data_IF_923783198544
#
_entry.id   IF_923783198544
#
_cell.length_a   1.000
_cell.length_b   1.000
_cell.length_c   1.000
_cell.angle_alpha   90.00
_cell.angle_beta   90.00
_cell.angle_gamma   90.00
#
_symmetry.space_group_name_H-M   'P 1'
#
loop_
_entity.id
_entity.type
_entity.pdbx_description
1 polymer ?
#
# COMPACT_ATOMS: atom_id res chain seq x y z
N UNK A 1 16.54 8.08 -14.96
CA UNK A 1 15.88 8.19 -13.11
C UNK A 1 14.59 8.66 -13.02
N UNK A 2 13.51 8.41 -14.31
CA UNK A 2 12.41 9.37 -14.25
C UNK A 2 11.52 7.53 -13.57
N UNK A 3 11.80 6.22 -13.82
CA UNK A 3 11.30 5.28 -13.39
C UNK A 3 11.18 5.22 -11.76
N UNK A 4 12.27 5.33 -10.66
CA UNK A 4 11.68 5.20 -8.99
C UNK A 4 10.71 6.76 -8.78
N UNK A 5 10.93 7.99 -9.65
CA UNK A 5 9.88 9.22 -9.35
C UNK A 5 8.56 8.80 -9.50
N UNK A 6 8.55 8.36 -10.50
CA UNK A 6 7.24 7.80 -11.07
C UNK A 6 6.47 6.47 -10.47
N UNK A 7 7.72 5.34 -9.75
CA UNK A 7 7.06 4.56 -9.03
C UNK A 7 6.34 5.31 -7.43
N UNK A 8 7.23 5.99 -6.79
CA UNK A 8 6.80 6.58 -5.47
C UNK A 8 5.56 7.34 -5.93
N UNK A 9 5.79 8.02 -6.52
CA UNK A 9 4.62 9.39 -7.21
C UNK A 9 3.11 8.93 -7.33
N UNK A 10 3.05 7.48 -8.27
CA UNK A 10 1.67 7.32 -8.37
C UNK A 10 1.76 5.81 -7.12
N UNK A 11 2.58 5.46 -6.43
CA UNK A 11 2.21 4.94 -4.98
C UNK A 11 1.57 5.74 -4.44
N UNK A 12 2.22 6.44 -3.64
CA UNK A 12 1.87 7.52 -2.73
C UNK A 12 0.28 8.09 -3.50
N UNK A 13 0.01 8.44 -4.60
CA UNK A 13 -1.23 8.99 -4.97
C UNK A 13 -2.16 8.09 -5.10
N UNK A 14 -1.99 6.45 -4.96
CA UNK A 14 -2.80 5.43 -4.61
C UNK A 14 -3.06 5.55 -3.42
N UNK A 15 -2.24 5.42 -2.32
CA UNK A 15 -3.40 5.38 -0.82
C UNK A 15 -3.29 6.23 -0.44
N UNK A 16 -3.23 7.87 -0.88
CA UNK A 16 -3.81 8.99 -0.44
C UNK A 16 -5.49 8.46 -0.82
N UNK A 17 -5.64 7.92 -1.66
CA UNK A 17 -7.64 7.36 -2.01
C UNK A 17 -7.85 6.32 -0.99
N UNK A 18 -7.05 5.35 -0.93
CA UNK A 18 -7.24 4.27 0.02
C UNK A 18 -6.87 4.27 2.10
N UNK A 19 -6.37 4.65 2.11
CA UNK A 19 -5.48 5.33 3.72
C UNK A 19 -7.07 5.62 4.29
N UNK A 20 -7.64 7.29 4.03
CA UNK A 20 -8.59 8.19 4.68
C UNK A 20 -9.83 7.31 4.75
N UNK A 21 -9.80 6.16 3.66
CA UNK A 21 -11.44 5.83 3.02
C UNK A 21 -11.91 4.71 4.04
N UNK A 22 -10.63 4.20 4.06
CA UNK A 22 -10.97 2.54 5.23
C UNK A 22 -11.81 2.52 6.54
N UNK A 23 -11.21 3.83 7.52
CA UNK A 23 -12.20 3.92 8.77
C UNK A 23 -13.72 4.25 8.04
N UNK A 24 -13.93 4.77 7.09
CA UNK A 24 -15.10 5.82 6.50
C UNK A 24 -16.03 3.94 5.78
N UNK A 25 -15.33 3.41 5.35
CA UNK A 25 -15.67 2.33 4.94
C UNK A 25 -16.58 1.20 5.56
N UNK A 26 -15.26 1.19 6.37
CA UNK A 26 -15.92 0.09 8.32
C UNK A 26 -17.09 0.89 8.76
N UNK A 27 -17.55 2.20 8.83
CA UNK A 27 -17.79 2.81 10.12
C UNK A 27 -19.39 2.87 8.43
N UNK A 28 -19.32 2.79 7.87
CA UNK A 28 -20.39 2.43 6.41
C UNK A 28 -21.00 1.05 6.86
N UNK A 29 -20.35 0.35 6.70
CA UNK A 29 -20.24 -1.34 6.82
C UNK A 29 -21.10 -1.57 8.24
N UNK A 30 -21.24 -0.61 8.99
CA UNK A 30 -21.83 -0.64 10.80
C UNK A 30 -20.77 -0.79 12.04
N UNK A 31 -19.47 -0.92 11.44
CA UNK A 31 -18.99 -1.14 12.86
C UNK A 31 -18.70 0.13 13.60
N UNK A 32 -18.93 -0.48 14.72
CA UNK A 32 -18.73 0.90 16.17
C UNK A 32 -17.47 1.45 16.01
N UNK A 33 -17.17 2.89 16.46
CA UNK A 33 -15.89 3.49 16.55
C UNK A 33 -14.81 2.46 17.58
N UNK A 34 -14.79 2.07 18.06
CA UNK A 34 -14.58 1.00 18.96
C UNK A 34 -13.44 -0.37 17.92
N UNK A 35 -14.81 -1.08 17.24
CA UNK A 35 -14.70 -1.80 15.94
C UNK A 35 -13.72 -1.37 15.01
N UNK A 36 -13.57 -0.35 15.02
CA UNK A 36 -13.05 0.44 13.65
C UNK A 36 -11.57 0.33 14.38
N UNK A 37 -11.33 1.08 15.30
CA UNK A 37 -10.01 1.16 16.28
C UNK A 37 -9.12 -0.15 16.23
N UNK A 38 -9.47 -1.08 16.80
CA UNK A 38 -9.64 -2.90 16.60
C UNK A 38 -8.81 -3.02 15.75
N UNK A 39 -9.69 -2.53 14.32
CA UNK A 39 -9.67 -3.57 13.05
C UNK A 39 -7.93 -2.31 12.74
N UNK A 40 -8.42 -0.68 13.26
CA UNK A 40 -6.42 -0.17 12.32
C UNK A 40 -6.17 -0.60 13.66
N UNK A 41 -5.57 -1.15 14.97
CA UNK A 41 -5.07 -1.45 15.59
C UNK A 41 -4.07 -2.56 15.36
N UNK A 42 -4.64 -3.90 14.12
CA UNK A 42 -4.36 -4.79 13.92
C UNK A 42 -3.76 -4.53 12.61
N UNK A 43 -3.85 -3.53 11.50
CA UNK A 43 -2.70 -3.04 10.18
C UNK A 43 -1.73 -3.09 10.34
N UNK A 44 -1.25 -2.94 11.37
CA UNK A 44 0.75 -2.77 11.96
C UNK A 44 1.16 -4.52 11.32
N UNK A 45 0.43 -4.79 12.63
CA UNK A 45 0.74 -6.56 13.19
C UNK A 45 0.59 -7.38 11.82
N UNK A 46 -0.02 -6.99 11.09
CA UNK A 46 -0.01 -6.98 9.46
C UNK A 46 1.07 -7.21 8.76
N UNK A 47 1.52 -6.30 8.34
CA UNK A 47 2.45 -5.35 8.29
C UNK A 47 4.07 -5.96 8.32
N UNK A 48 4.31 -6.45 9.75
CA UNK A 48 5.10 -6.53 10.57
C UNK A 48 5.82 -7.98 10.25
N UNK A 49 4.48 -8.42 9.72
CA UNK A 49 4.69 -9.95 9.33
C UNK A 49 4.96 -10.43 8.03
N UNK A 50 4.18 -9.27 6.84
CA UNK A 50 4.04 -9.67 5.66
C UNK A 50 5.49 -8.90 4.93
N UNK A 51 6.12 -7.96 5.65
CA UNK A 51 7.23 -7.22 5.23
C UNK A 51 8.46 -8.17 5.09
N UNK A 52 8.36 -9.25 6.09
CA UNK A 52 9.64 -10.34 5.88
C UNK A 52 9.46 -10.98 4.76
N UNK A 53 8.29 -11.94 4.93
CA UNK A 53 7.32 -12.68 3.73
C UNK A 53 8.17 -12.36 2.46
N UNK A 54 7.52 -11.50 1.77
CA UNK A 54 7.66 -10.74 0.95
C UNK A 54 9.14 -10.25 0.25
N UNK A 55 9.47 -9.87 1.18
CA UNK A 55 11.07 -9.38 1.08
C UNK A 55 11.63 -11.10 0.90
N UNK A 56 11.16 -11.61 1.19
CA UNK A 56 12.10 -12.91 1.95
C UNK A 56 11.95 -13.49 -0.13
N UNK A 57 10.67 -13.52 -0.38
CA UNK A 57 10.07 -14.32 -1.60
C UNK A 57 10.90 -13.19 -2.94
N UNK A 58 11.38 -11.74 -2.61
CA UNK A 58 11.79 -11.40 -3.82
C UNK A 58 13.34 -11.56 -3.86
N UNK A 59 14.41 -11.63 -2.59
CA UNK A 59 15.14 -12.31 -2.20
C UNK A 59 15.35 -13.85 -3.23
N UNK A 60 14.51 -14.94 -2.62
CA UNK A 60 14.63 -15.90 -3.45
C UNK A 60 14.51 -16.28 -4.61
N UNK A 61 13.41 -15.21 -5.67
CA UNK A 61 13.11 -15.80 -6.93
C UNK A 61 14.06 -14.34 -7.57
N UNK A 62 15.03 -13.37 -7.26
CA UNK A 62 15.92 -12.37 -7.92
C UNK A 62 15.05 -11.64 -8.77
N UNK A 63 13.52 -11.54 -8.25
CA UNK A 63 12.99 -10.96 -9.09
C UNK A 63 12.10 -9.91 -8.64
N UNK A 64 12.88 -9.07 -8.11
CA UNK A 64 12.07 -7.78 -6.81
C UNK A 64 10.82 -7.09 -7.90
N UNK A 65 11.42 -6.66 -9.00
CA UNK A 65 10.21 -5.80 -9.97
C UNK A 65 8.94 -7.01 -10.06
N UNK A 66 9.04 -7.87 -10.47
CA UNK A 66 7.76 -8.97 -10.87
C UNK A 66 7.24 -8.91 -9.48
N UNK A 67 7.71 -9.09 -8.94
CA UNK A 67 7.25 -9.31 -7.34
C UNK A 67 6.48 -8.48 -6.68
N UNK A 68 6.71 -7.05 -7.00
CA UNK A 68 6.73 -5.74 -6.68
C UNK A 68 5.24 -5.33 -7.40
N UNK A 69 5.53 -6.00 -9.06
CA UNK A 69 4.36 -5.14 -9.78
C UNK A 69 2.94 -6.61 -8.83
N UNK A 70 3.37 -7.80 -8.78
CA UNK A 70 2.23 -8.58 -8.58
C UNK A 70 2.11 -8.26 -7.00
N UNK A 71 2.47 -7.58 -6.29
CA UNK A 71 2.02 -7.10 -4.92
C UNK A 71 0.85 -6.05 -5.53
N UNK A 72 1.47 -4.68 -6.31
CA UNK A 72 1.01 -4.01 -6.59
C UNK A 72 -0.72 -3.82 -6.90
N UNK A 73 -0.37 -5.22 -8.38
CA UNK A 73 -1.62 -5.54 -8.99
C UNK A 73 -2.86 -6.03 -8.02
N UNK A 74 -2.31 -7.21 -6.95
CA UNK A 74 -3.37 -7.70 -6.33
C UNK A 74 -4.10 -7.17 -5.26
N UNK A 75 -2.92 -6.47 -4.77
CA UNK A 75 -3.52 -5.09 -3.37
C UNK A 75 -4.24 -4.01 -4.18
N UNK A 76 -4.45 -3.56 -5.63
CA UNK A 76 -5.47 -2.81 -6.09
C UNK A 76 -6.32 -3.40 -6.46
N UNK A 77 -6.64 -4.94 -6.65
CA UNK A 77 -7.77 -5.49 -7.13
C UNK A 77 -8.48 -6.16 -6.15
N UNK A 78 -7.91 -6.00 -4.71
CA UNK A 78 -8.32 -6.13 -3.73
C UNK A 78 -9.05 -5.17 -2.84
N UNK A 79 -8.13 -4.19 -3.07
CA UNK A 79 -9.27 -2.81 -2.72
C UNK A 79 -10.04 -2.22 -3.46
N UNK A 80 -10.20 -2.58 -5.04
CA UNK A 80 -11.40 -2.00 -5.87
C UNK A 80 -12.49 -3.22 -5.44
N UNK A 81 -11.83 -4.57 -5.01
CA UNK A 81 -12.94 -5.36 -4.78
C UNK A 81 -14.10 -4.95 -2.81
N UNK A 82 -13.29 -4.61 -2.18
CA UNK A 82 -13.83 -4.00 -1.21
C UNK A 82 -15.33 -3.27 -1.33
N UNK A 83 -15.31 -2.40 -2.74
CA UNK A 83 -16.60 -1.88 -3.21
C UNK A 83 -17.80 -2.19 -3.37
N UNK A 84 -17.58 -4.06 -3.21
CA UNK A 84 -18.40 -4.55 -3.80
C UNK A 84 -19.00 -5.75 -2.80
N UNK A 85 -18.37 -5.87 -1.83
CA UNK A 85 -18.52 -6.36 -0.31
C UNK A 85 -18.83 -5.81 0.69
N UNK A 86 -19.04 -4.67 0.63
CA UNK A 86 -19.20 -3.81 1.86
C UNK A 86 -20.21 -4.39 2.90
N UNK A 87 -21.64 -5.32 2.16
CA UNK A 87 -22.45 -5.06 2.82
C UNK A 87 -22.47 -6.24 3.95
N UNK A 88 -20.90 -7.00 3.27
CA UNK A 88 -20.96 -8.16 4.78
C UNK A 88 -19.62 -7.76 5.11
N UNK A 89 -19.74 -7.16 7.00
CA UNK A 89 -18.43 -7.26 7.74
C UNK A 89 -17.77 -8.08 7.71
N UNK A 90 -17.67 -9.14 7.87
CA UNK A 90 -16.90 -10.42 7.39
C UNK A 90 -16.19 -10.57 6.38
N UNK A 91 -16.71 -9.97 5.19
CA UNK A 91 -16.12 -10.50 3.77
C UNK A 91 -15.25 -9.02 3.72
N UNK A 92 -15.89 -8.07 3.94
CA UNK A 92 -15.08 -6.68 4.06
C UNK A 92 -13.99 -7.12 4.46
N UNK A 93 -13.80 -7.27 5.85
CA UNK A 93 -12.74 -7.47 6.80
C UNK A 93 -11.43 -8.37 6.46
N UNK A 94 -12.05 -9.79 5.46
CA UNK A 94 -11.11 -10.44 5.14
C UNK A 94 -10.49 -10.02 3.98
N UNK A 95 -11.06 -9.06 2.61
CA UNK A 95 -10.30 -8.54 1.75
C UNK A 95 -10.02 -7.13 2.12
N UNK A 96 -9.77 -6.71 3.38
CA UNK A 96 -9.16 -5.71 3.64
C UNK A 96 -7.72 -6.27 4.42
N UNK A 97 -7.91 -6.86 5.29
CA UNK A 97 -7.02 -7.98 5.78
C UNK A 97 -5.96 -8.66 4.56
N UNK A 98 -6.53 -8.99 3.94
CA UNK A 98 -5.79 -9.60 2.48
C UNK A 98 -5.00 -8.83 2.14
N UNK A 99 -5.55 -7.55 1.52
CA UNK A 99 -5.01 -6.58 0.67
C UNK A 99 -4.02 -6.01 1.58
N UNK A 100 -3.81 -5.86 2.76
CA UNK A 100 -3.26 -5.36 3.29
C UNK A 100 -2.25 -6.25 3.76
N UNK A 101 -1.97 -7.91 3.53
CA UNK A 101 -1.32 -8.69 3.52
C UNK A 101 0.26 -8.49 2.22
N UNK A 102 -0.83 -8.16 1.09
CA UNK A 102 0.13 -8.23 0.24
C UNK A 102 0.29 -6.30 -0.23
N UNK A 103 -0.09 -5.41 0.37
CA UNK A 103 -0.03 -3.73 0.02
C UNK A 103 1.03 -3.57 1.31
N UNK A 104 1.32 -4.20 2.58
CA UNK A 104 1.98 -3.63 3.27
C UNK A 104 3.84 -3.84 3.04
N UNK A 105 3.76 -4.59 2.23
CA UNK A 105 4.86 -4.85 1.61
C UNK A 105 5.60 -4.14 0.32
N UNK A 106 4.91 -3.45 -0.18
CA UNK A 106 5.07 -2.30 -1.44
C UNK A 106 6.11 -0.95 -1.20
N UNK A 107 6.09 -0.76 0.02
CA UNK A 107 6.74 0.36 0.61
C UNK A 107 7.96 -0.13 0.33
N UNK A 108 8.30 -0.71 1.57
CA UNK A 108 9.79 -1.52 1.61
C UNK A 108 10.41 -2.05 0.36
N UNK A 109 9.75 -2.60 -0.38
CA UNK A 109 10.37 -3.47 -2.39
C UNK A 109 10.23 -2.30 -3.06
N UNK A 110 9.75 -0.92 -2.88
CA UNK A 110 9.72 0.65 -3.65
C UNK A 110 11.50 0.69 -3.67
N UNK A 111 11.75 0.90 -1.87
CA UNK A 111 13.02 1.21 -1.25
C UNK A 111 13.72 0.89 -2.06
N UNK A 112 13.84 -1.01 -1.45
CA UNK A 112 15.05 -1.75 -2.18
C UNK A 112 14.95 -1.83 -3.70
N UNK A 113 14.18 -1.75 -4.41
CA UNK A 113 13.97 -1.76 -5.98
C UNK A 113 14.70 -0.57 -6.56
N UNK A 114 14.59 0.75 -5.67
CA UNK A 114 14.91 2.02 -5.95
C UNK A 114 16.29 2.32 -5.89
N UNK A 115 16.78 1.33 -4.70
CA UNK A 115 18.24 1.55 -4.30
C UNK A 115 18.75 0.63 -5.06
N UNK A 116 18.75 -0.47 -5.69
CA UNK A 116 19.23 -1.47 -7.38
C UNK A 116 18.94 -0.47 -8.10
N UNK A 117 18.22 0.23 -8.22
CA UNK A 117 17.94 1.12 -9.67
C UNK A 117 19.36 2.59 -9.69
N UNK A 118 19.66 2.72 -8.44
CA UNK A 118 20.56 4.00 -8.36
C UNK A 118 21.92 3.86 -8.48
N UNK A 119 22.72 4.25 -9.55
CA UNK A 119 24.32 3.99 -9.39
C UNK A 119 24.78 4.76 -7.99
N UNK A 120 24.44 5.78 -7.27
CA UNK A 120 24.89 6.89 -6.59
C UNK A 120 23.35 6.56 -5.42
N UNK A 121 23.56 5.58 -4.29
CA UNK A 121 22.71 5.29 -3.26
C UNK A 121 22.52 6.99 -2.21
N UNK A 122 23.13 8.05 -2.44
CA UNK A 122 22.94 9.30 -1.70
C UNK A 122 21.59 10.31 -2.84
N UNK A 123 21.39 9.50 -3.91
CA UNK A 123 20.47 10.30 -4.27
C UNK A 123 19.17 9.24 -4.07
N UNK A 124 18.86 8.75 -3.38
CA UNK A 124 17.94 7.78 -2.63
C UNK A 124 16.64 8.88 -1.91
N UNK A 125 17.02 9.66 -1.56
CA UNK A 125 15.81 10.72 -0.59
C UNK A 125 15.09 11.47 -1.74
N UNK A 126 16.46 12.03 -2.80
CA UNK A 126 15.78 12.80 -4.10
C UNK A 126 14.67 12.03 -4.42
N UNK A 127 14.40 10.49 -4.75
CA UNK A 127 13.75 9.75 -5.38
C UNK A 127 12.41 9.83 -4.36
N UNK A 128 12.94 9.09 -3.46
CA UNK A 128 11.63 9.45 -2.05
C UNK A 128 10.78 10.36 -2.19
N UNK A 129 11.05 11.68 -2.58
CA UNK A 129 10.23 12.90 -2.29
C UNK A 129 9.62 12.88 -3.07
N UNK A 130 9.55 12.15 -4.23
CA UNK A 130 8.55 12.25 -5.14
C UNK A 130 6.88 11.23 -4.43
N UNK A 131 7.39 10.45 -3.54
CA UNK A 131 6.10 9.90 -2.69
C UNK A 131 5.64 11.24 -1.92
N UNK A 132 5.62 12.09 -1.70
CA UNK A 132 4.96 13.58 -0.60
C UNK A 132 4.82 14.45 -1.56
N UNK A 133 5.28 14.37 -2.84
CA UNK A 133 4.53 14.98 -4.08
C UNK A 133 3.17 14.68 -4.58
N UNK A 134 3.21 12.88 -4.70
CA UNK A 134 2.35 11.56 -5.08
C UNK A 134 0.89 11.87 -4.08
N UNK A 135 1.12 12.07 -3.05
CA UNK A 135 0.37 12.24 -1.30
C UNK A 135 -0.12 13.31 -2.14
N UNK A 136 0.82 14.91 -1.60
CA UNK A 136 0.00 15.95 -1.24
C UNK A 136 -0.50 16.32 -2.42
N UNK A 137 0.26 16.32 -3.58
CA UNK A 137 -0.09 17.47 -5.18
C UNK A 137 -1.05 16.80 -5.84
N UNK A 138 -0.91 15.22 -5.71
CA UNK A 138 -1.89 14.74 -6.85
C UNK A 138 -2.76 14.14 -5.99
N UNK A 139 -2.65 13.21 -5.34
CA UNK A 139 -3.09 12.25 -4.72
C UNK A 139 -4.39 12.98 -3.67
N UNK A 140 -4.13 13.33 -2.39
CA UNK A 140 -5.15 14.22 -1.51
C UNK A 140 -5.84 15.45 -2.16
N UNK A 141 -5.90 16.05 -3.33
CA UNK A 141 -6.70 17.08 -3.50
C UNK A 141 -7.54 16.62 -4.23
N UNK A 142 -6.92 15.18 -5.24
CA UNK A 142 -8.07 14.78 -6.12
C UNK A 142 -9.13 13.67 -5.32
N UNK A 143 -8.41 12.60 -4.34
CA UNK A 143 -8.90 11.89 -3.12
C UNK A 143 -10.18 13.23 -2.44
N UNK A 144 -10.05 14.35 -1.74
CA UNK A 144 -10.89 14.68 -1.43
C UNK A 144 -10.11 15.33 -0.05
N UNK A 145 -9.41 15.38 0.46
CA UNK A 145 -8.69 14.96 1.78
C UNK A 145 -7.72 15.97 2.00
#
# INVERSE_FOLDING_TARGET
>A
MIWPKAMYASYYAATSFYIPFVPVLLREAGLSVLGIGTVMSIRPFIGMLCMPVWGWVADKTGKHKVVLLSLMALAAVLRVLMLYVSESVPLLLAVLFLSDFFGMAIESMCDSTCLEMLDDPLLYPKQRLWGAIGWGWIGAPLAGV
#
